data_IF_765715155405
#
_entry.id   IF_765715155405
#
_cell.length_a   1.000
_cell.length_b   1.000
_cell.length_c   1.000
_cell.angle_alpha   90.00
_cell.angle_beta   90.00
_cell.angle_gamma   90.00
#
_symmetry.space_group_name_H-M   'P 1'
#
loop_
_entity.id
_entity.type
_entity.pdbx_description
1 polymer ?
#
# COMPACT_ATOMS: atom_id res chain seq x y z
N UNK A 1 10.92 2.82 15.29
CA UNK A 1 11.08 4.06 14.92
C UNK A 1 12.44 3.84 14.10
N UNK A 2 13.55 3.43 14.93
CA UNK A 2 14.76 3.42 13.82
C UNK A 2 14.51 2.53 12.36
N UNK A 3 13.52 2.08 11.97
CA UNK A 3 13.30 1.32 10.14
C UNK A 3 12.79 2.24 9.66
N UNK A 4 11.77 3.23 10.04
CA UNK A 4 11.08 3.84 9.30
C UNK A 4 11.61 5.28 9.40
N UNK A 5 12.28 5.60 10.24
CA UNK A 5 13.35 6.85 10.01
C UNK A 5 14.67 6.40 9.14
N UNK A 6 15.40 5.09 9.14
CA UNK A 6 16.55 5.28 8.18
C UNK A 6 15.87 4.96 6.47
N UNK A 7 14.21 4.84 6.68
CA UNK A 7 13.51 4.83 5.26
C UNK A 7 13.52 6.24 4.94
N UNK A 8 13.06 7.40 5.37
CA UNK A 8 12.45 8.53 5.67
C UNK A 8 14.09 9.02 5.29
N UNK A 9 15.43 8.68 5.52
CA UNK A 9 16.52 9.43 5.42
C UNK A 9 17.33 8.87 4.11
N UNK A 10 17.17 7.64 3.49
CA UNK A 10 16.77 7.43 2.54
C UNK A 10 16.21 7.40 1.46
N UNK A 11 15.11 7.87 1.82
CA UNK A 11 14.48 8.58 0.36
C UNK A 11 14.83 10.13 0.35
N UNK A 12 14.70 11.12 1.80
CA UNK A 12 15.66 12.38 1.66
C UNK A 12 16.85 12.65 0.80
N UNK A 13 17.71 11.69 1.18
CA UNK A 13 18.92 11.35 0.09
C UNK A 13 18.71 11.21 -1.19
N UNK A 14 17.67 9.94 -1.59
CA UNK A 14 17.36 9.84 -2.91
C UNK A 14 16.45 11.08 -3.63
N UNK A 15 16.08 11.42 -3.39
CA UNK A 15 15.44 12.97 -3.59
C UNK A 15 16.47 14.42 -3.98
N UNK A 16 17.78 14.36 -3.28
CA UNK A 16 18.01 15.31 -3.28
C UNK A 16 19.42 14.82 -4.16
N UNK A 17 19.71 13.53 -4.43
CA UNK A 17 20.58 12.86 -5.48
C UNK A 17 20.06 13.56 -6.66
N UNK A 18 18.54 13.17 -6.92
CA UNK A 18 18.00 13.34 -8.32
C UNK A 18 17.74 13.99 -8.60
N UNK A 19 17.64 15.50 -7.82
CA UNK A 19 17.05 16.85 -7.93
C UNK A 19 15.93 16.82 -8.45
N UNK A 20 15.00 15.98 -7.49
CA UNK A 20 13.35 15.69 -7.46
C UNK A 20 12.99 16.95 -6.35
N UNK A 21 13.59 17.69 -5.37
CA UNK A 21 12.94 18.82 -5.14
C UNK A 21 12.48 20.46 -6.16
N UNK A 22 11.27 20.30 -6.18
CA UNK A 22 10.93 21.75 -6.68
C UNK A 22 10.43 22.11 -4.96
N UNK A 23 10.09 23.62 -5.39
CA UNK A 23 10.10 24.23 -4.33
C UNK A 23 8.34 24.52 -4.11
N UNK A 24 7.55 24.40 -4.70
CA UNK A 24 6.20 24.32 -5.05
C UNK A 24 5.27 22.91 -4.71
N UNK A 25 5.95 21.68 -5.31
CA UNK A 25 5.14 20.46 -5.18
C UNK A 25 5.66 19.49 -4.00
N UNK A 26 4.87 18.78 -3.63
CA UNK A 26 5.12 17.63 -3.02
C UNK A 26 5.01 16.33 -3.84
N UNK A 27 5.93 15.30 -3.90
CA UNK A 27 6.17 14.09 -4.91
C UNK A 27 5.53 13.17 -3.69
N UNK A 28 4.16 12.69 -4.75
CA UNK A 28 3.03 12.34 -3.92
C UNK A 28 4.06 10.59 -3.92
N UNK A 29 4.02 9.79 -2.55
CA UNK A 29 4.39 8.57 -2.59
C UNK A 29 3.89 7.64 -2.26
N UNK A 30 3.60 6.45 -3.14
CA UNK A 30 3.19 4.96 -3.10
C UNK A 30 3.91 3.98 -2.42
N UNK A 31 3.66 3.70 -1.11
CA UNK A 31 4.49 3.03 -0.41
C UNK A 31 4.11 1.57 0.13
N UNK A 32 4.84 0.74 -0.84
CA UNK A 32 4.27 -0.72 -0.78
C UNK A 32 4.76 -1.35 0.61
N UNK A 33 4.32 -1.75 1.03
CA UNK A 33 4.90 -2.50 2.63
C UNK A 33 4.40 -3.74 2.86
N UNK A 34 5.40 -4.80 2.18
CA UNK A 34 5.03 -6.26 2.37
C UNK A 34 5.20 -6.90 3.62
N UNK A 35 4.22 -5.96 4.38
CA UNK A 35 3.71 -7.02 5.69
C UNK A 35 2.08 -7.11 6.01
N UNK A 36 1.49 -8.00 6.81
CA UNK A 36 0.34 -7.91 7.30
C UNK A 36 0.22 -6.52 8.18
N UNK A 37 -1.32 -6.14 7.67
CA UNK A 37 -1.31 -4.32 8.08
C UNK A 37 -2.93 -4.41 8.43
N UNK A 38 -3.44 -3.89 9.49
CA UNK A 38 -4.61 -3.72 9.87
C UNK A 38 -5.59 -2.53 9.00
N UNK A 39 -5.81 -2.46 7.99
CA UNK A 39 -5.60 -0.53 7.12
C UNK A 39 -7.05 0.35 7.24
N UNK A 40 -7.12 1.06 7.42
CA UNK A 40 -8.19 1.89 8.01
C UNK A 40 -8.56 3.08 7.14
N UNK A 41 -7.20 3.57 6.01
CA UNK A 41 -7.34 3.91 5.02
C UNK A 41 -6.83 3.62 3.88
N UNK A 42 -6.62 4.82 2.52
CA UNK A 42 -5.82 3.94 1.73
C UNK A 42 -4.52 4.24 1.62
N UNK A 43 -3.80 5.57 3.00
CA UNK A 43 -2.53 5.54 3.09
C UNK A 43 -2.22 5.22 4.58
N UNK A 44 -2.57 5.22 5.38
CA UNK A 44 -2.66 4.60 6.59
C UNK A 44 -3.10 3.02 6.76
N UNK A 45 -2.12 2.48 7.89
CA UNK A 45 -2.41 1.05 8.88
C UNK A 45 -1.73 0.52 9.47
N UNK A 46 -2.09 0.19 10.70
CA UNK A 46 -1.18 -0.82 11.35
C UNK A 46 -0.54 -1.51 11.06
N UNK A 47 0.81 -2.08 11.42
CA UNK A 47 1.62 -3.28 11.52
C UNK A 47 0.72 -3.91 12.65
N UNK A 48 -0.07 -5.42 12.35
CA UNK A 48 -0.23 -6.21 12.95
C UNK A 48 0.85 -7.52 13.33
N UNK A 49 1.77 -7.66 12.87
CA UNK A 49 2.66 -8.73 12.78
C UNK A 49 4.39 -8.32 12.21
N UNK A 50 5.49 -8.63 12.11
CA UNK A 50 6.29 -9.49 11.41
C UNK A 50 6.22 -10.30 10.62
N UNK A 51 6.99 -10.74 10.21
CA UNK A 51 7.16 -12.41 9.09
C UNK A 51 7.96 -11.63 8.32
N UNK A 52 8.59 -13.29 7.28
CA UNK A 52 9.79 -13.33 6.81
C UNK A 52 11.12 -13.10 7.41
N UNK A 53 11.27 -13.48 8.76
CA UNK A 53 12.54 -13.76 9.67
C UNK A 53 12.87 -12.23 9.70
N UNK A 54 12.09 -11.02 9.82
CA UNK A 54 11.79 -9.69 10.62
C UNK A 54 11.28 -9.82 11.63
N UNK A 55 11.93 -8.78 12.21
CA UNK A 55 11.63 -8.08 13.82
C UNK A 55 12.13 -6.75 13.86
N UNK A 56 11.57 -6.03 14.21
CA UNK A 56 11.78 -4.51 14.66
C UNK A 56 10.75 -4.20 15.65
N UNK A 57 11.20 -3.75 16.62
CA UNK A 57 10.35 -3.50 17.99
C UNK A 57 10.32 -1.98 17.69
N UNK A 58 8.57 -1.78 18.39
CA UNK A 58 8.23 -0.85 18.20
C UNK A 58 7.50 -0.62 16.93
N UNK A 59 7.38 -1.56 16.59
CA UNK A 59 6.44 -1.39 15.15
C UNK A 59 5.22 -2.03 14.92
N UNK A 60 4.81 -2.99 15.86
CA UNK A 60 4.24 -4.07 15.51
C UNK A 60 2.85 -3.06 16.67
N UNK A 61 1.76 -3.37 16.42
CA UNK A 61 0.38 -2.13 16.63
C UNK A 61 0.77 -0.71 16.80
N UNK A 62 1.67 -0.41 15.81
CA UNK A 62 1.52 1.10 15.33
C UNK A 62 0.89 1.71 14.38
N UNK A 63 1.02 2.36 13.35
CA UNK A 63 0.69 3.04 12.25
C UNK A 63 2.03 2.75 11.43
N UNK A 64 2.08 2.39 10.50
CA UNK A 64 3.32 2.14 9.39
C UNK A 64 3.47 3.67 8.32
N UNK A 65 4.45 4.59 9.61
CA UNK A 65 4.42 5.83 8.71
C UNK A 65 5.83 5.86 8.58
N UNK A 66 5.52 6.66 7.46
CA UNK A 66 7.27 7.37 7.18
C UNK A 66 7.13 8.81 7.12
N UNK A 67 7.84 9.48 7.30
CA UNK A 67 7.76 11.54 7.73
C UNK A 67 8.05 11.34 6.25
N UNK A 68 7.12 11.29 5.19
CA UNK A 68 7.17 12.21 4.07
C UNK A 68 5.43 11.86 3.34
N UNK A 69 4.56 12.42 2.31
CA UNK A 69 3.66 12.33 1.81
C UNK A 69 3.39 11.23 1.13
N UNK A 70 2.70 10.16 2.05
CA UNK A 70 1.87 8.82 1.69
C UNK A 70 1.05 9.13 0.79
N UNK A 71 0.49 9.26 -0.62
CA UNK A 71 -0.68 8.98 -0.60
C UNK A 71 -1.35 8.07 -0.94
N UNK A 72 -0.56 6.97 -0.88
CA UNK A 72 -1.28 5.03 -0.95
C UNK A 72 -0.40 3.99 -0.20
N UNK A 73 -0.78 3.80 0.48
CA UNK A 73 -0.05 2.27 1.69
C UNK A 73 -0.71 1.09 1.03
N UNK A 74 0.50 0.38 0.28
CA UNK A 74 0.00 -0.77 -0.50
C UNK A 74 0.80 -2.11 0.05
N UNK A 75 0.23 -3.43 -0.20
CA UNK A 75 0.68 -4.77 -0.26
C UNK A 75 1.09 -5.08 -1.34
N UNK A 76 2.31 -5.71 -1.72
CA UNK A 76 3.35 -6.09 -2.61
C UNK A 76 2.53 -6.74 -4.03
N UNK A 77 1.59 -7.01 -3.70
CA UNK A 77 0.45 -8.67 -4.43
C UNK A 77 -0.29 -7.29 -4.92
N UNK A 78 -1.38 -6.57 -4.43
CA UNK A 78 -1.92 -4.95 -4.68
C UNK A 78 -1.22 -4.42 -5.88
N UNK A 79 0.07 -3.90 -5.42
CA UNK A 79 0.84 -3.34 -6.34
C UNK A 79 1.40 -4.09 -7.55
N UNK A 80 1.05 -5.26 -7.33
CA UNK A 80 1.94 -6.37 -8.63
C UNK A 80 0.49 -6.20 -9.49
N UNK A 81 -0.83 -6.24 -9.03
CA UNK A 81 -1.87 -6.65 -9.69
C UNK A 81 -2.01 -5.51 -10.43
N UNK A 82 -1.72 -4.07 -9.49
CA UNK A 82 -1.72 -2.86 -10.79
C UNK A 82 -1.24 -1.90 -11.37
N UNK A 83 0.11 -2.49 -10.88
CA UNK A 83 1.11 -2.41 -12.05
C UNK A 83 0.99 -3.06 -13.69
N UNK A 84 0.35 -4.47 -13.64
CA UNK A 84 -0.10 -5.29 -14.89
C UNK A 84 -1.65 -4.62 -15.86
N UNK A 85 -1.69 -4.16 -14.61
CA UNK A 85 -3.84 -4.23 -14.88
C UNK A 85 -3.65 -2.95 -15.76
N UNK A 86 -2.60 -1.77 -15.10
CA UNK A 86 -2.27 -0.24 -15.89
C UNK A 86 -1.92 -0.84 -17.41
N UNK A 87 -1.20 -1.67 -17.42
CA UNK A 87 -0.97 -2.23 -18.83
C UNK A 87 -1.71 -3.11 -19.61
N UNK A 88 -2.37 -3.59 -18.86
CA UNK A 88 -3.23 -4.69 -19.49
C UNK A 88 -4.39 -4.81 -18.72
N UNK A 89 -5.75 -4.23 -19.25
CA UNK A 89 -7.34 -4.56 -18.68
C UNK A 89 -7.78 -5.64 -18.23
N UNK A 90 -7.28 -6.82 -18.73
CA UNK A 90 -8.00 -7.80 -18.78
C UNK A 90 -6.89 -8.62 -17.47
N UNK A 91 -5.91 -8.24 -16.83
CA UNK A 91 -5.53 -8.75 -15.63
C UNK A 91 -6.45 -8.38 -14.64
N UNK A 92 -7.13 -9.66 -13.69
CA UNK A 92 -7.73 -10.13 -12.67
C UNK A 92 -7.15 -10.17 -11.27
N UNK A 93 -5.88 -10.93 -11.44
CA UNK A 93 -5.79 -11.46 -10.22
C UNK A 93 -3.76 -11.11 -10.14
N UNK A 94 -3.27 -10.63 -9.23
CA UNK A 94 -1.92 -10.87 -8.24
C UNK A 94 -1.46 -11.84 -7.65
N UNK A 95 0.00 -12.44 -8.48
CA UNK A 95 0.35 -13.71 -7.68
C UNK A 95 1.73 -13.26 -7.08
N UNK A 96 2.10 -13.34 -5.94
CA UNK A 96 3.60 -13.55 -5.55
C UNK A 96 3.78 -14.68 -5.00
N UNK A 97 4.89 -15.66 -5.81
CA UNK A 97 5.51 -16.82 -5.82
C UNK A 97 7.03 -16.48 -4.98
N UNK A 98 7.06 -16.53 -4.03
CA UNK A 98 8.93 -16.44 -3.75
C UNK A 98 9.27 -16.95 -2.30
N UNK A 99 9.92 -16.28 -1.56
CA UNK A 99 9.93 -16.60 0.04
C UNK A 99 8.25 -16.52 0.55
N UNK A 100 7.57 -15.80 0.25
CA UNK A 100 6.19 -16.83 0.75
C UNK A 100 5.36 -16.38 -0.80
N UNK A 101 4.12 -16.56 -0.49
CA UNK A 101 3.18 -16.94 -1.55
C UNK A 101 1.89 -16.01 -0.71
N UNK A 102 1.67 -14.91 -1.79
CA UNK A 102 0.04 -14.21 -1.78
C UNK A 102 -0.49 -13.92 -2.88
N UNK A 103 -1.64 -14.10 -2.40
CA UNK A 103 -2.39 -13.71 -3.77
C UNK A 103 -3.66 -12.58 -3.56
N UNK A 104 -4.03 -11.67 -4.50
CA UNK A 104 -4.82 -10.46 -4.85
C UNK A 104 -5.97 -11.00 -5.76
N UNK A 105 -6.91 -10.02 -6.04
CA UNK A 105 -7.64 -9.77 -7.07
C UNK A 105 -9.33 -8.96 -6.45
N UNK A 106 -9.21 -8.32 -8.11
CA UNK A 106 -10.45 -7.55 -7.54
C UNK A 106 -11.88 -8.11 -7.27
N UNK A 107 -12.50 -8.24 -6.25
CA UNK A 107 -14.05 -8.00 -5.78
C UNK A 107 -14.78 -7.03 -5.86
N UNK A 108 -15.92 -7.87 -5.99
CA UNK A 108 -17.43 -6.66 -5.89
C UNK A 108 -17.49 -6.36 -4.76
N UNK A 109 -17.73 -4.96 -4.07
CA UNK A 109 -17.84 -4.59 -3.00
C UNK A 109 -19.41 -5.23 -2.42
N UNK A 110 -20.02 -5.58 -3.16
CA UNK A 110 -21.59 -6.72 -2.49
C UNK A 110 -21.27 -7.65 -2.25
N UNK A 111 -20.14 -8.62 -2.83
CA UNK A 111 -19.84 -10.07 -2.12
C UNK A 111 -18.78 -9.38 -0.99
N UNK A 112 -18.56 -8.77 -0.18
CA UNK A 112 -18.30 -8.67 0.83
C UNK A 112 -18.76 -7.81 1.72
N UNK A 113 -19.55 -9.11 2.59
CA UNK A 113 -20.80 -8.30 3.41
C UNK A 113 -20.01 -8.02 4.52
N UNK A 114 -18.90 -7.93 4.98
CA UNK A 114 -17.90 -7.51 6.39
C UNK A 114 -17.91 -6.30 6.18
N UNK A 115 -18.11 -5.19 4.84
CA UNK A 115 -17.81 -4.19 4.39
C UNK A 115 -18.94 -3.46 4.49
N UNK A 116 -20.05 -3.78 4.64
CA UNK A 116 -21.27 -3.69 4.98
C UNK A 116 -21.72 -2.10 5.91
N UNK A 117 -20.77 -2.27 6.93
CA UNK A 117 -20.69 -1.60 7.72
C UNK A 117 -20.49 -0.07 7.53
N UNK A 118 -19.31 -0.24 6.95
CA UNK A 118 -18.84 0.82 6.18
C UNK A 118 -20.09 1.52 5.54
N UNK A 119 -20.85 1.38 4.77
CA UNK A 119 -22.11 2.15 4.07
C UNK A 119 -21.38 2.42 2.34
N UNK A 120 -20.10 1.75 2.48
CA UNK A 120 -19.68 2.05 0.89
C UNK A 120 -20.01 1.78 -0.56
N UNK A 121 -21.34 1.27 -0.28
CA UNK A 121 -22.09 1.54 -1.99
C UNK A 121 -22.60 2.30 -1.47
N UNK A 122 -22.66 2.99 -0.96
CA UNK A 122 -24.02 4.79 -0.94
C UNK A 122 -22.77 5.66 -1.45
N UNK A 123 -21.31 5.76 -1.27
CA UNK A 123 -20.65 6.43 -1.97
C UNK A 123 -20.60 7.19 -3.17
N UNK A 124 -20.00 7.70 -3.89
CA UNK A 124 -20.31 8.37 -5.23
C UNK A 124 -18.44 7.46 -6.17
N UNK A 125 -17.88 6.87 -5.13
CA UNK A 125 -16.42 5.89 -5.60
C UNK A 125 -17.32 4.68 -6.58
N UNK A 126 -16.03 4.11 -7.27
CA UNK A 126 -15.93 3.15 -7.93
C UNK A 126 -16.20 2.05 -7.14
N UNK A 127 -17.28 0.91 -7.13
CA UNK A 127 -17.82 -0.02 -6.69
C UNK A 127 -16.69 -1.31 -7.20
N UNK A 128 -15.95 -1.49 -7.76
CA UNK A 128 -14.60 -2.09 -8.26
C UNK A 128 -13.93 -1.36 -9.54
N UNK A 129 -12.78 -1.23 -9.57
CA UNK A 129 -11.97 -0.80 -10.39
C UNK A 129 -11.96 -1.33 -11.49
N UNK A 130 -12.19 -0.79 -12.66
CA UNK A 130 -12.50 -1.24 -13.89
C UNK A 130 -11.24 -0.47 -14.98
N UNK A 131 -10.73 -1.59 -15.11
CA UNK A 131 -9.01 -1.05 -16.42
C UNK A 131 -9.57 -0.65 -17.63
N UNK A 132 -9.87 0.39 -18.14
CA UNK A 132 -10.37 0.72 -19.66
C UNK A 132 -9.25 0.56 -20.78
#
# INVERSE_FOLDING_TARGET
MQLFDHIASCLENFIKEKKLEDEDEEIPLGFTFSFPVDQDSINSGTLTNWNKGFSASGCVGNDVDVDVDVVALLNDTVGTLLACAFKDSSCQIGVILGTGSNACYMEQLSKCPKLKEYELEKDNLPKQVQFY
#
